data_IF_896841685866
#
_entry.id   IF_896841685866
#
_cell.length_a   1.000
_cell.length_b   1.000
_cell.length_c   1.000
_cell.angle_alpha   90.00
_cell.angle_beta   90.00
_cell.angle_gamma   90.00
#
_symmetry.space_group_name_H-M   'P 1'
#
loop_
_entity.id
_entity.type
_entity.pdbx_description
1 polymer ?
#
# COMPACT_ATOMS: atom_id res chain seq x y z
N UNK A 1 -14.74 17.59 -13.44
CA UNK A 1 -13.53 17.46 -13.23
C UNK A 1 -13.41 17.54 -11.66
N UNK A 2 -12.52 16.53 -11.22
CA UNK A 2 -12.57 16.12 -9.52
C UNK A 2 -11.32 17.17 -9.29
N UNK A 3 -11.75 18.34 -8.21
CA UNK A 3 -11.00 19.21 -7.63
C UNK A 3 -9.49 19.11 -7.25
N UNK A 4 -9.58 17.95 -6.14
CA UNK A 4 -8.63 17.29 -5.85
C UNK A 4 -6.98 16.57 -7.27
N UNK A 5 -8.02 16.23 -7.83
CA UNK A 5 -6.76 15.78 -8.86
C UNK A 5 -6.49 16.74 -9.44
N UNK A 6 -7.01 18.26 -10.16
CA UNK A 6 -6.28 19.17 -10.22
C UNK A 6 -5.03 19.66 -9.52
N UNK A 7 -5.10 20.26 -8.24
CA UNK A 7 -4.48 20.63 -7.64
C UNK A 7 -3.68 19.58 -7.30
N UNK A 8 -3.70 18.37 -7.15
CA UNK A 8 -2.52 17.12 -6.94
C UNK A 8 -1.75 17.27 -8.39
N UNK A 9 -2.10 17.13 -9.38
CA UNK A 9 -1.32 17.11 -10.86
C UNK A 9 -1.07 18.76 -11.14
N UNK A 10 -1.39 19.95 -11.09
CA UNK A 10 -0.14 21.23 -10.44
C UNK A 10 1.25 21.07 -10.44
N UNK A 11 0.91 20.54 -8.69
CA UNK A 11 2.39 20.35 -8.39
C UNK A 11 3.05 18.73 -8.69
N UNK A 12 2.55 17.63 -8.39
CA UNK A 12 3.03 16.42 -8.81
C UNK A 12 3.33 15.86 -10.59
N UNK A 13 2.41 16.57 -10.85
CA UNK A 13 2.23 15.90 -12.82
C UNK A 13 0.83 14.95 -12.59
N UNK A 14 0.51 14.44 -13.92
CA UNK A 14 -0.39 13.22 -14.34
C UNK A 14 -0.55 12.16 -13.32
N UNK A 15 -1.62 11.88 -13.00
CA UNK A 15 -1.53 10.79 -12.04
C UNK A 15 -1.70 9.24 -13.01
N UNK A 16 -0.72 8.18 -13.19
CA UNK A 16 -0.59 7.29 -14.29
C UNK A 16 -1.72 6.57 -14.17
N UNK A 17 -1.32 5.47 -15.17
CA UNK A 17 -3.01 5.02 -15.01
C UNK A 17 -2.20 3.49 -14.04
N UNK A 18 -3.54 2.79 -13.28
CA UNK A 18 -3.31 1.61 -12.12
C UNK A 18 -3.02 2.83 -10.88
N UNK A 19 -2.72 3.89 -10.53
CA UNK A 19 -2.61 4.79 -9.58
C UNK A 19 -4.33 5.53 -9.26
N UNK A 20 -4.86 5.77 -7.79
CA UNK A 20 -5.93 6.57 -7.70
C UNK A 20 -4.88 7.77 -6.44
N UNK A 21 -6.22 8.57 -6.56
CA UNK A 21 -5.50 9.30 -5.30
C UNK A 21 -6.68 9.26 -4.10
N UNK A 22 -6.18 9.34 -2.80
CA UNK A 22 -7.08 9.01 -1.38
C UNK A 22 -6.99 9.88 -0.83
N UNK A 23 -7.53 10.02 0.17
CA UNK A 23 -7.79 11.07 1.14
C UNK A 23 -7.62 10.30 2.23
N UNK A 24 -6.54 11.05 3.42
CA UNK A 24 -5.67 10.11 3.96
C UNK A 24 -6.60 10.28 5.29
N UNK A 25 -7.67 11.18 5.76
CA UNK A 25 -8.42 10.91 7.13
C UNK A 25 -9.79 10.56 6.47
N UNK A 26 -9.87 10.20 5.04
CA UNK A 26 -11.06 9.74 4.62
C UNK A 26 -12.41 11.24 4.19
N UNK A 27 -12.29 12.45 4.46
CA UNK A 27 -13.04 13.33 4.39
C UNK A 27 -12.63 14.00 2.88
N UNK A 28 -13.83 13.88 1.78
CA UNK A 28 -13.64 13.98 0.85
C UNK A 28 -13.31 15.77 0.19
N UNK A 29 -14.05 16.79 1.45
CA UNK A 29 -13.57 18.18 1.70
C UNK A 29 -12.49 18.61 2.17
N UNK A 30 -11.67 18.25 2.74
CA UNK A 30 -10.34 18.30 3.19
C UNK A 30 -9.16 17.83 1.59
N UNK A 31 -9.67 18.94 0.75
CA UNK A 31 -8.67 18.81 -0.53
C UNK A 31 -7.13 19.67 -0.35
N UNK A 32 -6.22 19.16 0.34
CA UNK A 32 -4.98 19.58 0.93
C UNK A 32 -3.91 18.74 0.22
N UNK A 33 -2.85 19.26 -0.26
CA UNK A 33 -1.64 18.24 -0.50
C UNK A 33 -1.27 16.83 0.64
N UNK A 34 -1.57 17.48 1.73
CA UNK A 34 -0.82 16.22 2.66
C UNK A 34 -2.12 15.43 3.48
N UNK A 35 -3.09 16.03 3.09
CA UNK A 35 -4.18 14.91 3.12
C UNK A 35 -4.86 13.91 2.07
N UNK A 36 -4.05 14.23 0.48
CA UNK A 36 -4.01 13.37 -0.52
C UNK A 36 -2.59 12.55 -0.55
N UNK A 37 -3.07 11.40 -0.57
CA UNK A 37 -1.73 10.39 -0.84
C UNK A 37 -2.15 9.50 -2.56
N UNK A 38 -1.54 9.37 -3.51
CA UNK A 38 -0.97 8.46 -4.44
C UNK A 38 -1.20 7.35 -3.75
N UNK A 39 -1.48 6.42 -4.75
CA UNK A 39 -1.62 4.72 -4.38
C UNK A 39 -1.60 4.13 -5.60
N UNK A 40 -1.46 2.69 -5.78
CA UNK A 40 -2.00 1.78 -6.56
C UNK A 40 -3.50 1.47 -5.96
N UNK A 41 -4.52 1.15 -7.12
CA UNK A 41 -5.68 0.55 -7.07
C UNK A 41 -5.25 -0.98 -5.92
N UNK A 42 -4.55 -1.75 -6.46
CA UNK A 42 -3.86 -2.97 -5.79
C UNK A 42 -4.26 -2.49 -4.19
N UNK A 43 -3.31 -1.52 -3.68
CA UNK A 43 -3.19 -0.64 -2.39
C UNK A 43 -4.15 -0.25 -1.81
N UNK A 44 -5.18 0.37 -2.81
CA UNK A 44 -6.50 0.81 -2.05
C UNK A 44 -7.69 -0.11 -2.25
N UNK A 45 -7.66 -1.35 -2.85
CA UNK A 45 -8.24 -2.80 -2.63
C UNK A 45 -7.75 -3.51 -1.52
N UNK A 46 -6.42 -3.63 -1.16
CA UNK A 46 -6.08 -4.44 0.03
C UNK A 46 -6.33 -3.24 1.46
N UNK A 47 -6.40 -2.24 1.42
CA UNK A 47 -6.47 -1.44 2.75
C UNK A 47 -8.00 -1.40 3.31
N UNK A 48 -8.85 -1.83 1.76
CA UNK A 48 -10.42 -1.76 2.21
C UNK A 48 -10.58 -3.36 2.73
N UNK A 49 -10.12 -3.96 2.11
CA UNK A 49 -10.60 -5.44 2.51
C UNK A 49 -9.82 -5.72 3.90
N UNK A 50 -8.37 -5.26 4.39
CA UNK A 50 -7.94 -5.54 5.60
C UNK A 50 -8.11 -4.09 6.59
N UNK A 51 -9.20 -3.53 6.48
CA UNK A 51 -9.89 -2.78 7.01
C UNK A 51 -9.23 -1.76 7.91
N UNK A 52 -8.15 -1.62 7.28
CA UNK A 52 -6.60 -0.34 7.67
C UNK A 52 -6.80 1.33 7.20
N UNK A 53 -8.66 1.60 6.98
CA UNK A 53 -8.93 2.96 6.87
C UNK A 53 -8.64 3.85 8.22
N UNK A 54 -8.66 4.48 8.63
CA UNK A 54 -9.23 5.42 9.60
C UNK A 54 -9.61 6.58 8.99
N UNK A 55 -9.96 7.35 9.98
CA UNK A 55 -9.82 9.34 10.14
C UNK A 55 -9.04 9.87 10.62
N UNK A 56 -8.08 9.09 11.22
CA UNK A 56 -6.63 9.69 11.20
C UNK A 56 -5.52 9.52 10.39
N UNK A 57 -5.10 10.36 9.57
CA UNK A 57 -4.39 10.54 8.51
C UNK A 57 -3.20 9.61 8.72
N UNK A 58 -2.84 9.76 10.02
CA UNK A 58 -1.15 8.56 10.10
C UNK A 58 -1.69 7.31 10.23
N UNK A 59 -2.62 6.94 10.57
CA UNK A 59 -2.97 5.63 10.65
C UNK A 59 -3.09 4.94 9.22
N UNK A 60 -4.13 6.03 8.30
CA UNK A 60 -4.20 5.46 6.72
C UNK A 60 -3.00 5.30 6.45
N UNK A 61 -1.87 6.29 6.55
CA UNK A 61 -0.67 6.37 5.95
C UNK A 61 0.23 5.23 6.52
N UNK A 62 -0.24 4.48 7.58
CA UNK A 62 0.52 3.08 7.97
C UNK A 62 -0.31 2.03 7.47
N UNK A 63 -1.39 2.05 6.94
CA UNK A 63 -2.25 1.00 6.07
C UNK A 63 -1.97 0.92 5.39
N UNK A 64 -1.94 1.68 4.55
CA UNK A 64 -1.06 2.18 3.26
C UNK A 64 0.47 1.08 2.65
N UNK A 65 1.53 1.34 3.50
CA UNK A 65 2.53 0.47 4.27
C UNK A 65 2.17 -0.55 4.13
N UNK A 66 1.10 -1.12 5.45
CA UNK A 66 0.83 -2.69 5.59
C UNK A 66 0.75 -3.29 4.36
N UNK A 67 -0.28 -2.72 3.72
CA UNK A 67 -1.28 -2.79 2.79
C UNK A 67 0.09 -3.71 1.60
N UNK A 68 0.86 -2.05 1.04
CA UNK A 68 2.11 -2.20 0.18
C UNK A 68 3.09 -3.59 0.89
N UNK A 69 3.00 -4.14 2.10
CA UNK A 69 3.68 -4.99 2.00
C UNK A 69 3.59 -6.46 1.94
N UNK A 70 2.13 -6.56 2.13
CA UNK A 70 1.46 -7.66 2.25
C UNK A 70 1.53 -8.40 0.24
N UNK A 71 0.31 -7.00 -0.44
CA UNK A 71 0.96 -6.84 -2.14
C UNK A 71 2.17 -7.84 -2.00
N UNK A 72 3.91 -7.11 -1.63
CA UNK A 72 4.92 -7.27 -2.56
C UNK A 72 4.80 -9.02 -2.04
N UNK A 73 4.19 -9.12 -1.14
CA UNK A 73 4.80 -10.67 0.08
C UNK A 73 4.00 -11.42 -1.20
N UNK A 74 2.75 -11.04 -1.31
CA UNK A 74 2.03 -12.10 -2.46
C UNK A 74 2.43 -12.23 -3.77
N UNK A 75 2.92 -10.92 -4.76
CA UNK A 75 3.47 -11.18 -5.64
C UNK A 75 5.13 -12.12 -5.50
N UNK A 76 5.12 -12.05 -4.86
CA UNK A 76 6.97 -13.15 -4.30
C UNK A 76 6.08 -14.73 -4.28
N UNK A 77 5.07 -14.78 -3.49
CA UNK A 77 4.38 -16.29 -3.48
C UNK A 77 4.17 -16.78 -4.78
N UNK A 78 3.33 -15.76 -5.27
CA UNK A 78 3.15 -16.08 -6.83
C UNK A 78 3.83 -16.42 -7.82
N UNK A 79 4.70 -15.65 -7.92
CA UNK A 79 6.23 -15.86 -9.04
C UNK A 79 7.11 -17.06 -8.99
N UNK A 80 6.92 -17.90 -7.45
CA UNK A 80 7.72 -19.15 -6.68
C UNK A 80 9.04 -18.54 -6.40
N UNK A 81 9.43 -17.10 -5.70
CA UNK A 81 10.61 -16.64 -5.15
C UNK A 81 10.37 -16.91 -3.71
N UNK A 82 10.13 -18.00 -3.59
CA UNK A 82 10.53 -17.84 -2.07
C UNK A 82 12.18 -18.13 -2.36
N UNK A 83 12.89 -17.06 -2.03
CA UNK A 83 14.60 -17.39 -1.51
C UNK A 83 14.29 -17.89 -0.16
N UNK A 84 14.29 -19.65 -0.19
CA UNK A 84 14.88 -20.55 0.51
C UNK A 84 15.69 -20.09 1.60
N UNK A 85 15.10 -19.20 2.75
CA UNK A 85 15.58 -19.31 4.29
C UNK A 85 15.01 -20.17 5.44
N UNK A 86 13.73 -20.47 4.68
CA UNK A 86 12.91 -21.12 5.91
C UNK A 86 13.56 -22.62 5.59
N UNK A 87 13.79 -22.90 4.43
CA UNK A 87 14.27 -24.40 4.55
C UNK A 87 16.03 -25.04 4.63
N UNK A 88 16.35 -23.88 5.39
CA UNK A 88 17.62 -24.21 5.36
C UNK A 88 18.03 -24.35 6.76
N UNK A 89 17.03 -23.38 7.58
CA UNK A 89 16.80 -23.75 9.02
C UNK A 89 16.22 -24.72 9.57
N UNK A 90 15.50 -26.06 8.85
CA UNK A 90 15.06 -26.98 9.44
C UNK A 90 16.02 -28.49 8.96
N UNK A 91 16.91 -27.97 8.09
CA UNK A 91 17.84 -29.23 7.85
C UNK A 91 19.18 -29.19 8.17
N UNK A 92 19.18 -27.50 8.88
CA UNK A 92 20.52 -27.67 9.80
C UNK A 92 19.98 -28.14 11.07
N UNK A 93 19.00 -28.11 11.58
CA UNK A 93 18.96 -28.77 12.97
C UNK A 93 18.72 -30.44 13.30
N UNK A 94 18.74 -30.78 12.58
CA UNK A 94 18.59 -32.59 12.34
C UNK A 94 20.26 -32.99 12.55
N UNK A 95 21.03 -32.68 12.22
CA UNK A 95 22.42 -32.80 12.20
C UNK A 95 23.47 -32.54 13.17
N UNK A 96 22.77 -32.38 14.65
CA UNK A 96 23.50 -32.33 15.58
C UNK A 96 22.41 -32.60 16.72
N UNK A 97 22.37 -33.63 16.84
CA UNK A 97 22.33 -34.80 18.05
C UNK A 97 22.66 -36.56 17.60
#
# INVERSE_FOLDING_TARGET
MLKHRVIWEEKNGSVPKGYILTFLDGDKSNITLDNLALISMAESLEITRSKLRSSNPEFTKTGILIAKVKLTRNKKKRNGQYLTTDKEFKNNATDKI
#
